data_IF_296241801693
#
_entry.id   IF_296241801693
#
_cell.length_a   1.000
_cell.length_b   1.000
_cell.length_c   1.000
_cell.angle_alpha   90.00
_cell.angle_beta   90.00
_cell.angle_gamma   90.00
#
_symmetry.space_group_name_H-M   'P 1'
#
loop_
_entity.id
_entity.type
_entity.pdbx_description
1 polymer ?
#
# COMPACT_ATOMS: atom_id res chain seq x y z
N UNK A 1 -59.02 17.84 79.20
CA UNK A 1 -58.20 16.65 78.05
C UNK A 1 -58.34 18.04 76.64
N UNK A 2 -56.61 18.66 76.71
CA UNK A 2 -56.41 19.06 75.21
C UNK A 2 -55.76 18.35 74.01
N UNK A 3 -56.49 18.10 73.56
CA UNK A 3 -55.77 17.89 72.47
C UNK A 3 -54.98 18.08 71.46
N UNK A 4 -53.57 17.93 71.51
CA UNK A 4 -52.33 18.32 71.04
C UNK A 4 -53.03 18.15 69.49
N UNK A 5 -53.68 18.65 68.84
CA UNK A 5 -53.85 19.22 66.87
C UNK A 5 -52.25 19.08 66.94
N UNK A 6 -51.65 17.62 66.35
CA UNK A 6 -50.42 17.82 65.62
C UNK A 6 -50.44 18.90 64.41
N UNK A 7 -49.79 19.87 63.80
CA UNK A 7 -49.59 20.55 63.74
C UNK A 7 -48.52 20.21 62.31
N UNK A 8 -49.66 19.47 61.41
CA UNK A 8 -48.80 17.97 60.46
C UNK A 8 -48.29 19.47 58.71
N UNK A 9 -48.90 20.61 59.28
CA UNK A 9 -48.45 21.76 57.84
C UNK A 9 -47.02 22.09 57.79
N UNK A 10 -46.35 21.92 58.98
CA UNK A 10 -44.76 22.09 59.15
C UNK A 10 -43.87 21.06 58.50
N UNK A 11 -44.45 19.68 59.16
CA UNK A 11 -44.05 17.90 58.01
C UNK A 11 -43.89 17.87 56.71
N UNK A 12 -45.02 18.28 55.99
CA UNK A 12 -45.18 18.28 54.43
C UNK A 12 -44.13 19.43 54.33
N UNK A 13 -43.66 20.87 54.74
CA UNK A 13 -42.79 21.35 53.87
C UNK A 13 -41.52 21.14 53.94
N UNK A 14 -41.30 20.26 54.95
CA UNK A 14 -39.98 19.63 55.83
C UNK A 14 -39.66 18.43 54.07
N UNK A 15 -40.77 18.03 53.81
CA UNK A 15 -40.53 17.00 52.90
C UNK A 15 -40.77 17.34 51.57
N UNK A 16 -41.60 18.53 51.14
CA UNK A 16 -41.84 18.78 49.96
C UNK A 16 -39.38 19.25 49.46
N UNK A 17 -38.67 19.87 50.54
CA UNK A 17 -37.89 20.27 50.80
C UNK A 17 -36.51 19.41 50.16
N UNK A 18 -36.89 18.30 51.10
CA UNK A 18 -36.24 17.19 51.02
C UNK A 18 -36.34 16.22 49.44
N UNK A 19 -37.71 16.38 49.30
CA UNK A 19 -37.67 15.83 47.93
C UNK A 19 -36.95 16.82 46.43
N UNK A 20 -37.12 17.90 47.07
CA UNK A 20 -36.83 19.04 45.79
C UNK A 20 -35.73 18.88 45.52
N UNK A 21 -34.17 19.10 47.13
CA UNK A 21 -32.89 18.79 46.70
C UNK A 21 -32.60 17.41 46.32
N UNK A 22 -33.67 16.02 46.71
CA UNK A 22 -33.13 15.07 46.49
C UNK A 22 -33.49 15.14 44.34
N UNK A 23 -34.59 15.53 43.92
CA UNK A 23 -34.75 15.83 42.46
C UNK A 23 -33.65 16.74 42.29
N UNK A 24 -33.09 17.62 42.30
CA UNK A 24 -32.42 18.51 42.11
C UNK A 24 -30.90 17.89 42.11
N UNK A 25 -30.27 17.02 42.99
CA UNK A 25 -29.35 15.89 42.96
C UNK A 25 -29.57 14.99 41.48
N UNK A 26 -30.41 14.65 41.71
CA UNK A 26 -30.17 13.34 40.88
C UNK A 26 -30.15 14.15 39.19
N UNK A 27 -30.85 15.39 38.86
CA UNK A 27 -30.81 16.13 37.93
C UNK A 27 -29.35 16.58 37.02
N UNK A 28 -28.83 17.07 38.11
CA UNK A 28 -27.00 17.32 38.14
C UNK A 28 -26.68 16.06 38.36
N UNK A 29 -26.15 15.11 38.45
CA UNK A 29 -25.90 13.61 37.90
C UNK A 29 -25.89 13.34 36.84
N UNK A 30 -27.44 13.47 36.15
CA UNK A 30 -27.84 12.80 34.51
C UNK A 30 -27.47 14.07 33.92
N UNK A 31 -27.16 15.14 34.10
CA UNK A 31 -26.48 16.10 33.01
C UNK A 31 -25.16 16.39 33.34
N UNK A 32 -24.05 15.58 34.40
CA UNK A 32 -22.97 15.55 34.18
C UNK A 32 -22.45 13.80 33.52
N UNK A 33 -23.23 13.25 33.79
CA UNK A 33 -23.11 12.04 32.65
C UNK A 33 -23.47 12.18 31.46
N UNK A 34 -24.20 12.57 31.09
CA UNK A 34 -24.59 13.07 29.99
C UNK A 34 -23.65 14.03 29.27
N UNK A 35 -22.71 15.07 29.60
CA UNK A 35 -21.84 15.96 29.42
C UNK A 35 -20.39 15.02 29.24
N UNK A 36 -20.49 14.19 30.16
CA UNK A 36 -18.97 13.51 30.06
C UNK A 36 -19.07 12.41 29.27
N UNK A 37 -20.05 11.93 28.53
CA UNK A 37 -20.81 10.66 27.74
C UNK A 37 -20.30 11.77 26.27
N UNK A 38 -21.15 12.95 26.30
CA UNK A 38 -20.85 13.85 24.84
C UNK A 38 -19.23 13.83 24.61
N UNK A 39 -18.48 14.05 25.78
CA UNK A 39 -17.53 14.33 25.84
C UNK A 39 -16.33 13.38 24.96
N UNK A 40 -16.86 12.04 25.73
CA UNK A 40 -16.16 10.39 25.15
C UNK A 40 -16.25 10.16 23.79
N UNK A 41 -17.90 10.67 23.18
CA UNK A 41 -18.21 10.32 21.42
C UNK A 41 -17.33 11.35 21.20
N UNK A 42 -17.35 12.79 21.08
CA UNK A 42 -16.06 13.63 20.56
C UNK A 42 -15.02 13.07 20.57
N UNK A 43 -14.11 12.70 21.57
CA UNK A 43 -12.59 12.13 21.85
C UNK A 43 -12.61 10.72 20.88
N UNK A 44 -13.75 9.99 21.31
CA UNK A 44 -13.57 8.60 20.41
C UNK A 44 -13.97 8.98 18.95
N UNK A 45 -14.50 9.83 17.86
CA UNK A 45 -14.99 10.43 16.70
C UNK A 45 -13.65 11.35 16.45
N UNK A 46 -13.06 12.04 17.21
CA UNK A 46 -11.55 12.75 16.59
C UNK A 46 -10.62 11.59 16.93
N UNK A 47 -10.27 11.04 17.82
CA UNK A 47 -9.01 9.81 17.52
C UNK A 47 -9.33 8.54 16.36
N UNK A 48 -10.60 8.56 15.92
CA UNK A 48 -10.64 7.74 14.50
C UNK A 48 -10.43 8.17 13.37
N UNK A 49 -11.36 9.75 13.41
CA UNK A 49 -10.62 10.19 12.62
C UNK A 49 -9.00 11.11 12.07
N UNK A 50 -8.31 10.63 13.30
CA UNK A 50 -6.74 11.22 13.16
C UNK A 50 -6.25 9.76 12.53
N UNK A 51 -6.57 9.18 12.87
CA UNK A 51 -6.47 7.24 12.67
C UNK A 51 -6.62 6.76 11.43
N UNK A 52 -7.79 7.25 10.76
CA UNK A 52 -7.89 7.50 9.19
C UNK A 52 -7.09 8.21 8.11
N UNK A 53 -6.95 9.36 8.90
CA UNK A 53 -5.68 10.15 8.33
C UNK A 53 -4.20 9.83 8.49
N UNK A 54 -4.12 9.31 9.22
CA UNK A 54 -2.82 8.65 9.15
C UNK A 54 -2.79 7.26 8.78
N UNK A 55 -3.78 6.41 8.27
CA UNK A 55 -3.75 5.66 7.58
C UNK A 55 -3.95 5.87 5.94
N UNK A 56 -4.36 6.74 5.80
CA UNK A 56 -4.25 7.37 4.49
C UNK A 56 -2.73 7.84 3.83
N UNK A 57 -1.80 8.08 4.92
CA UNK A 57 -1.10 8.51 4.51
C UNK A 57 -0.12 7.05 4.20
N UNK A 58 -0.19 6.07 5.16
CA UNK A 58 0.29 4.75 4.55
C UNK A 58 -0.61 4.55 3.31
N UNK A 59 -1.57 4.74 3.11
CA UNK A 59 -1.70 4.17 1.40
C UNK A 59 -0.90 4.78 0.52
N UNK A 60 -0.71 6.29 0.54
CA UNK A 60 -0.06 7.42 -0.63
C UNK A 60 0.85 6.68 -0.48
N UNK A 61 1.68 6.02 0.55
CA UNK A 61 3.05 4.94 0.48
C UNK A 61 3.24 4.19 -0.30
N UNK A 62 2.29 3.21 0.17
CA UNK A 62 1.89 2.00 -0.86
C UNK A 62 1.69 2.25 -2.08
N UNK A 63 0.96 3.68 -2.89
CA UNK A 63 0.53 3.60 -3.98
C UNK A 63 1.78 4.12 -4.40
N UNK A 64 2.42 5.11 -4.16
CA UNK A 64 4.04 5.50 -4.90
C UNK A 64 4.82 3.96 -5.31
N UNK A 65 4.56 3.39 -3.84
CA UNK A 65 5.43 1.88 -4.01
C UNK A 65 5.62 1.13 -5.21
N UNK A 66 3.80 0.87 -5.49
CA UNK A 66 3.01 0.14 -6.39
C UNK A 66 3.50 0.72 -8.06
N UNK A 67 3.66 2.16 -8.05
CA UNK A 67 3.90 2.39 -9.03
C UNK A 67 5.00 2.15 -9.72
N UNK A 68 6.18 2.71 -8.12
CA UNK A 68 7.89 2.04 -8.79
C UNK A 68 7.35 0.41 -8.92
N UNK A 69 6.85 0.01 -8.57
CA UNK A 69 6.95 -1.42 -8.71
C UNK A 69 6.41 -2.10 -10.33
N UNK A 70 5.25 -0.96 -10.70
CA UNK A 70 4.86 -1.45 -12.07
C UNK A 70 5.89 -0.76 -13.28
N UNK A 71 6.26 0.04 -12.85
CA UNK A 71 7.51 0.39 -13.47
C UNK A 71 8.40 -0.53 -13.84
N UNK A 72 8.95 -0.79 -12.97
CA UNK A 72 10.11 -1.92 -12.63
C UNK A 72 9.77 -3.04 -13.55
N UNK A 73 8.50 -3.72 -13.22
CA UNK A 73 8.10 -4.74 -13.85
C UNK A 73 7.62 -4.78 -15.07
N UNK A 74 7.55 -3.39 -16.00
CA UNK A 74 7.80 -3.43 -17.51
C UNK A 74 9.11 -3.36 -17.93
N UNK A 75 9.65 -2.69 -17.50
CA UNK A 75 11.18 -2.19 -17.81
C UNK A 75 11.97 -3.49 -17.92
N UNK A 76 11.68 -4.61 -16.80
CA UNK A 76 11.99 -6.17 -16.57
C UNK A 76 11.55 -6.95 -17.77
N UNK A 77 10.54 -6.63 -18.22
CA UNK A 77 9.48 -7.33 -18.87
C UNK A 77 10.17 -6.59 -20.49
N UNK A 78 10.58 -5.46 -20.28
CA UNK A 78 11.03 -5.67 -21.61
C UNK A 78 12.33 -5.82 -21.95
N UNK A 79 13.02 -5.85 -21.17
CA UNK A 79 14.76 -6.58 -20.93
C UNK A 79 14.96 -8.05 -21.04
N UNK A 80 13.69 -8.44 -20.46
CA UNK A 80 13.01 -10.24 -20.93
C UNK A 80 12.81 -10.53 -22.32
N UNK A 81 11.92 -9.81 -23.27
CA UNK A 81 11.57 -9.85 -24.06
C UNK A 81 12.70 -9.85 -25.59
N UNK A 82 13.89 -8.38 -25.02
CA UNK A 82 14.82 -8.43 -25.78
C UNK A 82 15.75 -9.80 -25.81
N UNK A 83 15.74 -10.38 -24.40
CA UNK A 83 16.36 -11.45 -24.51
C UNK A 83 16.30 -12.40 -25.04
N UNK A 84 15.04 -12.78 -25.35
CA UNK A 84 14.62 -14.26 -25.51
C UNK A 84 15.04 -14.52 -26.60
N UNK A 85 15.44 -13.72 -27.94
CA UNK A 85 15.94 -13.92 -29.26
C UNK A 85 17.62 -14.77 -28.77
N UNK A 86 18.00 -14.53 -28.09
CA UNK A 86 19.21 -14.91 -27.36
C UNK A 86 19.13 -16.14 -27.12
N UNK A 87 18.05 -16.56 -25.78
CA UNK A 87 17.79 -17.60 -25.51
C UNK A 87 17.14 -18.58 -25.99
N UNK A 88 16.35 -18.44 -27.00
CA UNK A 88 16.07 -19.34 -28.22
C UNK A 88 17.17 -19.67 -28.84
N UNK A 89 18.58 -19.12 -29.21
CA UNK A 89 19.53 -19.78 -30.07
C UNK A 89 20.40 -20.62 -29.00
N UNK A 90 20.26 -20.83 -27.82
CA UNK A 90 20.57 -22.25 -27.40
C UNK A 90 21.16 -21.18 -26.13
N UNK A 91 21.37 -20.14 -25.44
CA UNK A 91 21.48 -19.98 -23.96
C UNK A 91 20.71 -20.69 -23.15
N UNK A 92 21.58 -20.71 -21.81
CA UNK A 92 21.18 -22.05 -20.90
C UNK A 92 20.62 -20.55 -19.88
N UNK A 93 20.67 -19.38 -19.98
CA UNK A 93 19.88 -18.37 -19.33
C UNK A 93 18.53 -18.60 -18.83
N UNK A 94 18.28 -18.67 -17.74
CA UNK A 94 16.72 -18.81 -17.18
C UNK A 94 15.64 -17.30 -17.61
N UNK A 95 15.18 -16.84 -18.01
CA UNK A 95 14.41 -16.04 -18.58
C UNK A 95 13.21 -15.42 -16.78
N UNK A 96 13.09 -16.33 -16.01
CA UNK A 96 12.48 -16.42 -15.31
C UNK A 96 13.69 -15.03 -14.07
N UNK A 97 14.99 -15.98 -14.38
CA UNK A 97 15.65 -15.23 -12.81
C UNK A 97 16.30 -13.87 -13.63
N UNK A 98 16.46 -13.73 -14.91
CA UNK A 98 17.03 -12.15 -15.47
C UNK A 98 15.48 -11.55 -15.21
N UNK A 99 14.21 -12.08 -15.41
CA UNK A 99 13.51 -10.80 -14.86
C UNK A 99 13.36 -10.20 -13.62
N UNK A 100 13.20 -11.59 -12.68
CA UNK A 100 13.36 -11.43 -11.34
C UNK A 100 14.52 -10.39 -10.91
N UNK A 101 15.79 -10.89 -11.75
CA UNK A 101 16.71 -9.86 -10.92
C UNK A 101 16.54 -8.40 -11.55
N UNK A 102 16.30 -8.17 -12.92
CA UNK A 102 15.95 -6.67 -13.27
C UNK A 102 14.68 -5.88 -12.76
N UNK A 103 13.55 -7.10 -12.46
CA UNK A 103 12.80 -5.99 -11.46
C UNK A 103 12.93 -5.75 -9.59
N UNK A 104 13.65 -6.80 -9.28
CA UNK A 104 14.18 -6.37 -8.02
C UNK A 104 15.19 -5.19 -8.45
N UNK A 105 16.41 -5.07 -9.24
CA UNK A 105 17.63 -4.41 -9.48
C UNK A 105 16.78 -2.71 -9.88
N UNK A 106 15.38 -2.70 -10.25
CA UNK A 106 14.93 -1.48 -10.98
C UNK A 106 14.09 -0.68 -9.60
N UNK A 107 13.22 -1.76 -8.94
CA UNK A 107 12.67 -1.18 -7.53
C UNK A 107 13.87 -1.14 -6.74
N UNK A 108 14.78 -1.51 -6.06
CA UNK A 108 15.84 -0.98 -5.25
C UNK A 108 16.58 0.37 -5.77
N UNK A 109 16.59 0.53 -6.99
CA UNK A 109 17.66 1.62 -7.49
C UNK A 109 16.68 2.56 -7.49
N UNK A 110 15.49 2.52 -7.83
CA UNK A 110 14.42 3.62 -7.75
C UNK A 110 13.83 3.96 -6.20
N UNK A 111 14.40 3.18 -5.33
CA UNK A 111 14.15 3.60 -3.81
C UNK A 111 15.32 3.73 -2.81
N UNK A 112 16.29 3.32 -3.49
CA UNK A 112 17.77 3.82 -2.97
C UNK A 112 18.13 4.99 -3.69
N UNK A 113 17.48 5.75 -4.71
CA UNK A 113 18.47 6.92 -5.38
C UNK A 113 19.42 5.92 -5.88
N UNK A 114 19.43 4.78 -6.54
CA UNK A 114 20.75 4.20 -7.43
C UNK A 114 22.37 3.88 -6.36
N UNK A 115 21.46 3.76 -4.69
CA UNK A 115 22.92 3.48 -3.84
C UNK A 115 23.34 1.92 -3.64
N UNK A 116 21.83 1.29 -3.70
CA UNK A 116 21.98 -0.13 -3.58
C UNK A 116 21.50 -0.86 -5.26
N UNK A 117 22.79 -2.19 -5.18
CA UNK A 117 21.99 -3.21 -6.35
C UNK A 117 22.12 -4.49 -5.33
N UNK A 118 21.58 -5.29 -5.83
CA UNK A 118 21.45 -7.18 -5.62
C UNK A 118 22.46 -7.73 -5.79
N UNK A 119 22.75 -7.51 -7.09
CA UNK A 119 24.05 -8.15 -7.94
C UNK A 119 25.43 -7.88 -6.82
N UNK A 120 25.57 -6.97 -6.36
CA UNK A 120 26.50 -6.62 -5.29
C UNK A 120 26.56 -7.53 -3.82
N UNK A 121 25.43 -8.23 -3.70
CA UNK A 121 25.36 -8.61 -2.62
C UNK A 121 25.37 -7.91 -1.21
N UNK A 122 25.03 -6.66 -1.37
CA UNK A 122 24.79 -5.78 -0.31
C UNK A 122 23.54 -6.37 0.42
N UNK A 123 24.47 -7.07 1.95
CA UNK A 123 23.21 -7.19 2.63
C UNK A 123 22.77 -5.82 3.47
N UNK A 124 23.03 -4.86 3.55
CA UNK A 124 22.41 -3.37 4.14
C UNK A 124 21.98 -2.29 3.13
N UNK A 125 20.93 -3.10 2.87
CA UNK A 125 20.16 -2.15 1.77
C UNK A 125 18.87 -1.29 2.34
N UNK A 126 18.98 -0.02 1.92
CA UNK A 126 17.96 1.41 2.50
C UNK A 126 17.31 1.88 1.44
N UNK A 127 16.33 2.74 1.77
CA UNK A 127 15.34 3.29 1.06
C UNK A 127 16.09 4.30 1.24
N UNK A 128 15.43 5.62 1.08
CA UNK A 128 15.64 7.13 0.84
C UNK A 128 14.54 7.78 1.39
N UNK A 129 14.25 7.95 2.71
CA UNK A 129 13.08 9.43 2.87
C UNK A 129 13.10 10.50 1.90
N UNK A 130 13.58 10.58 1.28
CA UNK A 130 13.46 12.01 -0.24
C UNK A 130 12.53 11.05 -1.19
N UNK A 131 12.94 9.99 -1.46
CA UNK A 131 11.58 9.19 -2.01
C UNK A 131 10.35 8.98 -1.58
N UNK A 132 10.27 8.60 -0.56
CA UNK A 132 8.74 8.35 0.21
C UNK A 132 8.68 10.13 0.61
N UNK A 133 8.93 10.81 1.09
CA UNK A 133 8.47 11.91 0.39
C UNK A 133 8.16 12.63 -0.70
N UNK A 134 8.68 12.20 -1.41
CA UNK A 134 8.48 12.02 -2.97
C UNK A 134 7.53 11.89 -3.56
N UNK A 135 6.51 10.63 -3.17
CA UNK A 135 5.57 9.79 -2.92
C UNK A 135 4.30 11.05 -2.57
N UNK A 136 4.48 10.96 -1.01
CA UNK A 136 3.64 11.77 -0.50
C UNK A 136 3.35 13.46 -1.12
N UNK A 137 4.33 13.66 -1.33
CA UNK A 137 4.48 15.33 -2.19
C UNK A 137 3.40 15.00 -3.40
N UNK A 138 3.57 14.16 -3.78
CA UNK A 138 2.57 13.61 -5.50
C UNK A 138 1.17 13.45 -5.21
N UNK A 139 0.59 12.45 -3.97
CA UNK A 139 -0.18 11.96 -3.40
C UNK A 139 -1.63 13.77 -2.89
N UNK A 140 -0.49 14.08 -1.97
CA UNK A 140 -0.96 16.04 -2.26
C UNK A 140 -1.31 16.60 -3.02
N UNK A 141 -0.30 16.50 -4.39
CA UNK A 141 -1.20 17.69 -5.22
C UNK A 141 -2.52 16.45 -5.48
N UNK A 142 -3.01 15.74 -5.52
CA UNK A 142 -3.92 14.97 -6.43
C UNK A 142 -4.72 14.86 -5.40
N UNK A 143 -4.38 15.50 -4.03
CA UNK A 143 -5.57 14.96 -3.14
C UNK A 143 -5.65 16.31 -2.12
N UNK A 144 -6.23 17.38 -2.89
CA UNK A 144 -7.53 18.66 -1.83
C UNK A 144 -7.59 18.55 -0.69
N UNK A 145 -6.45 18.82 0.37
CA UNK A 145 -7.02 18.77 1.77
C UNK A 145 -6.24 17.83 3.02
N UNK A 146 -4.98 16.86 2.64
CA UNK A 146 -4.54 16.32 3.64
C UNK A 146 -2.84 17.09 3.34
N UNK A 147 -2.16 17.32 4.89
CA UNK A 147 -0.87 17.48 4.76
C UNK A 147 -0.62 16.04 4.94
N UNK A 148 0.38 15.70 3.81
CA UNK A 148 0.49 13.79 4.47
C UNK A 148 1.92 14.13 4.25
N UNK A 149 2.96 14.63 3.97
CA UNK A 149 4.33 15.09 3.48
C UNK A 149 5.13 15.16 5.27
N UNK A 150 4.01 16.42 6.14
CA UNK A 150 4.26 16.41 7.81
C UNK A 150 3.91 14.80 8.41
N UNK A 151 3.39 13.98 7.75
CA UNK A 151 3.13 13.03 8.63
C UNK A 151 3.67 11.96 8.67
N UNK A 152 4.96 11.90 7.56
CA UNK A 152 6.07 10.78 7.51
C UNK A 152 7.07 11.72 8.76
N UNK A 153 7.46 10.31 9.18
CA UNK A 153 8.30 10.39 10.51
C UNK A 153 10.09 9.99 9.70
N UNK A 154 10.83 11.04 9.12
CA UNK A 154 12.24 10.83 8.84
C UNK A 154 13.01 9.88 9.52
N UNK A 155 13.49 9.05 9.13
CA UNK A 155 14.89 8.18 9.73
C UNK A 155 15.91 9.12 10.17
N UNK A 156 16.80 9.06 11.51
CA UNK A 156 18.10 9.64 12.00
C UNK A 156 19.05 9.74 10.92
N UNK A 157 18.69 8.90 9.89
CA UNK A 157 19.89 8.97 8.54
C UNK A 157 19.46 9.48 7.58
N UNK A 158 18.12 9.79 7.39
CA UNK A 158 17.35 9.71 6.39
C UNK A 158 17.22 8.38 5.50
N UNK A 159 17.42 7.38 5.57
CA UNK A 159 17.55 6.11 5.49
C UNK A 159 16.78 5.16 6.19
N UNK A 160 15.38 4.51 5.59
CA UNK A 160 15.15 3.34 6.45
C UNK A 160 15.59 2.23 5.72
N UNK A 161 15.75 0.95 5.99
CA UNK A 161 16.19 -0.67 5.74
C UNK A 161 15.28 -1.29 4.87
N UNK A 162 15.59 -1.98 4.19
CA UNK A 162 15.64 -2.77 3.33
C UNK A 162 15.66 -4.00 3.37
N UNK A 163 15.17 -5.12 3.10
CA UNK A 163 15.59 -5.96 3.05
C UNK A 163 15.26 -7.58 1.92
N UNK A 164 15.89 -7.73 1.03
CA UNK A 164 15.78 -8.72 0.07
C UNK A 164 15.50 -10.36 0.37
N UNK A 165 14.43 -10.98 0.45
CA UNK A 165 14.43 -11.96 0.65
C UNK A 165 14.43 -13.28 -0.69
N UNK A 166 15.22 -13.67 -0.83
CA UNK A 166 15.60 -14.54 -2.44
C UNK A 166 14.82 -15.76 -2.48
N UNK A 167 14.34 -16.26 -1.28
CA UNK A 167 13.19 -17.82 -1.07
C UNK A 167 11.86 -17.29 -1.66
N UNK A 168 11.28 -16.10 -1.27
CA UNK A 168 9.98 -15.88 -1.55
C UNK A 168 10.14 -14.77 -2.74
N UNK A 169 11.12 -14.18 -3.16
CA UNK A 169 11.18 -13.38 -4.52
C UNK A 169 10.26 -11.95 -4.28
N UNK A 170 10.62 -11.16 -2.51
CA UNK A 170 10.07 -10.15 -2.25
C UNK A 170 10.88 -9.31 -1.47
N UNK A 171 11.20 -7.79 -1.68
CA UNK A 171 10.99 -6.97 -1.00
C UNK A 171 10.41 -6.44 0.21
N UNK A 172 11.05 -6.11 1.14
CA UNK A 172 10.54 -5.90 3.00
C UNK A 172 11.33 -4.39 3.01
N UNK A 173 10.06 -3.52 3.17
CA UNK A 173 10.65 -1.96 3.44
C UNK A 173 10.42 -1.65 5.07
N UNK A 174 11.63 -1.73 6.03
CA UNK A 174 11.11 -1.82 7.25
C UNK A 174 10.50 -0.42 7.99
N UNK A 175 10.08 -0.56 9.02
CA UNK A 175 9.84 0.77 9.77
C UNK A 175 9.45 1.69 9.15
N UNK A 176 8.16 1.69 8.09
CA UNK A 176 7.80 2.92 7.83
C UNK A 176 7.42 3.64 9.01
N UNK A 177 7.38 5.02 9.60
CA UNK A 177 6.71 5.63 10.31
C UNK A 177 5.74 6.36 10.04
N UNK A 178 4.54 6.61 10.53
CA UNK A 178 3.24 7.63 10.24
C UNK A 178 2.90 8.29 11.75
N UNK A 179 3.14 9.66 11.64
CA UNK A 179 2.75 10.08 13.24
C UNK A 179 1.52 11.67 12.50
N UNK A 180 0.45 11.43 13.27
CA UNK A 180 -0.77 12.50 12.84
C UNK A 180 -1.17 13.21 14.07
N UNK A 181 -0.76 13.85 14.14
CA UNK A 181 -1.09 14.94 15.79
C UNK A 181 -2.72 16.01 15.49
N UNK A 182 -3.03 16.05 15.90
CA UNK A 182 -4.23 17.42 16.18
C UNK A 182 -4.63 17.95 17.22
N UNK A 183 -4.21 18.67 17.47
CA UNK A 183 -4.30 18.80 19.14
C UNK A 183 -3.67 18.59 20.04
N UNK A 184 -4.63 18.10 21.40
CA UNK A 184 -3.76 17.19 22.07
C UNK A 184 -4.07 15.33 21.65
N UNK A 185 -4.15 15.10 20.46
CA UNK A 185 -4.16 13.70 19.98
C UNK A 185 -3.46 13.30 18.99
N UNK A 186 -2.97 12.19 19.24
CA UNK A 186 -1.81 11.88 18.52
C UNK A 186 -2.19 10.67 18.05
N UNK A 187 -1.79 9.80 16.53
CA UNK A 187 -1.69 8.43 16.25
C UNK A 187 -0.31 8.24 15.84
N UNK A 188 0.33 6.84 15.73
CA UNK A 188 1.71 6.49 15.46
C UNK A 188 1.31 5.46 14.63
N UNK A 189 1.55 4.61 13.18
CA UNK A 189 1.17 3.89 12.63
C UNK A 189 2.77 3.62 11.72
N UNK A 190 3.38 2.82 12.65
CA UNK A 190 4.66 1.76 12.17
C UNK A 190 4.46 0.58 11.24
N UNK A 191 4.79 0.53 9.86
CA UNK A 191 4.56 -0.50 9.26
C UNK A 191 5.52 -1.26 8.42
N UNK A 192 5.65 -2.31 7.82
CA UNK A 192 6.41 -2.60 6.47
C UNK A 192 5.36 -2.61 5.44
N UNK A 193 6.06 -2.32 4.37
CA UNK A 193 5.51 -2.92 3.34
C UNK A 193 6.64 -3.89 2.42
N UNK A 194 6.38 -4.92 1.97
CA UNK A 194 6.14 -5.91 0.89
C UNK A 194 5.92 -5.46 -0.48
N UNK A 195 7.02 -5.91 -1.11
CA UNK A 195 7.20 -5.86 -2.51
C UNK A 195 7.37 -7.11 -3.59
N UNK A 196 6.22 -8.10 -3.27
CA UNK A 196 6.56 -9.09 -4.54
C UNK A 196 6.72 -8.94 -5.95
N UNK A 197 7.78 -10.14 -6.47
CA UNK A 197 7.47 -10.07 -7.69
C UNK A 197 5.72 -10.63 -8.60
N UNK A 198 6.27 -9.94 -8.94
CA UNK A 198 4.83 -10.00 -10.12
C UNK A 198 4.91 -11.08 -11.31
N UNK A 199 3.60 -11.84 -10.71
CA UNK A 199 3.44 -13.24 -12.04
C UNK A 199 3.63 -13.00 -13.32
N UNK A 200 4.89 -13.46 -13.79
CA UNK A 200 5.06 -13.52 -15.34
C UNK A 200 3.34 -14.24 -15.58
N UNK A 201 1.96 -13.31 -15.55
CA UNK A 201 1.07 -14.18 -16.53
C UNK A 201 1.97 -14.30 -17.87
N UNK A 202 2.22 -15.83 -18.12
CA UNK A 202 2.19 -15.77 -19.74
C UNK A 202 0.87 -16.06 -20.37
N UNK A 203 0.70 -14.79 -21.23
CA UNK A 203 -0.42 -14.47 -21.41
C UNK A 203 -0.95 -16.12 -22.27
N UNK A 204 -2.30 -15.96 -21.58
CA UNK A 204 -2.72 -17.13 -22.68
C UNK A 204 -2.15 -16.88 -24.29
N UNK A 205 -1.18 -17.74 -24.73
CA UNK A 205 -0.87 -17.24 -25.73
C UNK A 205 -2.18 -16.90 -26.81
N UNK A 206 -1.91 -15.91 -27.39
CA UNK A 206 -2.65 -16.20 -28.59
C UNK A 206 -2.41 -17.53 -29.05
N UNK A 207 -3.03 -18.28 -29.77
CA UNK A 207 -3.32 -19.15 -30.33
C UNK A 207 -1.99 -19.33 -31.41
N UNK A 208 -1.98 -18.15 -32.13
CA UNK A 208 -1.17 -17.69 -33.28
C UNK A 208 0.25 -17.72 -32.41
N UNK A 209 0.66 -17.91 -31.64
CA UNK A 209 2.26 -18.17 -31.12
C UNK A 209 3.08 -19.08 -31.23
N UNK A 210 1.49 -20.03 -31.33
CA UNK A 210 1.88 -21.92 -31.44
C UNK A 210 2.04 -22.27 -32.44
N UNK A 211 2.02 -20.75 -33.83
CA UNK A 211 2.66 -21.56 -35.09
C UNK A 211 4.32 -21.11 -35.08
N UNK A 212 4.98 -21.85 -35.91
CA UNK A 212 6.50 -21.68 -36.98
C UNK A 212 6.29 -20.21 -37.66
N UNK A 213 5.11 -20.51 -38.15
CA UNK A 213 4.83 -19.37 -39.51
C UNK A 213 3.67 -18.89 -39.53
N UNK A 214 3.35 -17.54 -39.37
CA UNK A 214 2.40 -16.67 -39.44
C UNK A 214 2.45 -15.70 -40.98
N UNK A 215 1.32 -15.74 -41.64
CA UNK A 215 0.91 -15.05 -43.09
C UNK A 215 -0.96 -14.57 -42.65
N UNK A 216 -0.85 -13.42 -43.09
CA UNK A 216 -2.17 -13.21 -42.58
C UNK A 216 -2.77 -13.00 -44.68
N UNK A 217 -1.66 -13.27 -45.35
CA UNK A 217 -2.70 -13.45 -46.73
C UNK A 217 -2.04 -14.76 -47.39
N UNK A 218 -1.29 -14.75 -47.50
CA UNK A 218 0.07 -15.87 -48.32
C UNK A 218 1.14 -16.44 -48.09
N UNK A 219 1.34 -17.06 -47.53
CA UNK A 219 2.90 -17.84 -47.30
C UNK A 219 3.01 -18.70 -48.84
N UNK A 220 4.26 -18.20 -49.56
CA UNK A 220 5.07 -18.47 -50.35
C UNK A 220 6.59 -18.78 -50.29
N UNK A 221 6.63 -19.86 -50.19
CA UNK A 221 7.84 -21.05 -50.02
C UNK A 221 8.86 -21.10 -51.52
N UNK A 222 9.65 -19.88 -51.87
CA UNK A 222 11.00 -20.54 -52.85
C UNK A 222 11.75 -21.54 -52.46
N UNK A 223 11.57 -22.62 -52.97
CA UNK A 223 12.78 -23.39 -52.99
C UNK A 223 13.73 -23.50 -53.88
N UNK A 224 15.02 -23.75 -53.70
CA UNK A 224 16.04 -23.48 -54.55
C UNK A 224 15.96 -25.31 -54.63
N UNK A 225 17.06 -25.85 -55.02
CA UNK A 225 17.40 -27.39 -54.81
C UNK A 225 16.91 -28.31 -53.64
N UNK A 226 17.48 -27.40 -52.81
CA UNK A 226 17.27 -28.33 -51.04
C UNK A 226 16.12 -27.81 -50.93
N UNK A 227 15.77 -29.09 -49.87
CA UNK A 227 13.95 -29.15 -49.12
C UNK A 227 14.37 -27.77 -48.18
N UNK A 228 13.16 -26.65 -47.68
CA UNK A 228 12.96 -26.01 -47.14
C UNK A 228 11.82 -26.69 -45.91
N UNK A 229 12.66 -26.95 -44.54
CA UNK A 229 11.88 -27.93 -43.23
C UNK A 229 11.43 -26.64 -42.98
N UNK A 230 9.82 -26.37 -42.28
CA UNK A 230 9.14 -25.82 -41.18
C UNK A 230 8.97 -26.75 -40.56
N UNK A 231 9.63 -26.59 -39.09
CA UNK A 231 9.52 -27.73 -37.55
C UNK A 231 8.71 -26.45 -36.88
N UNK A 232 7.59 -26.81 -37.04
CA UNK A 232 6.13 -26.27 -36.16
C UNK A 232 5.37 -25.92 -36.98
N UNK A 233 4.08 -26.05 -36.44
CA UNK A 233 2.75 -25.33 -36.84
C UNK A 233 2.66 -24.51 -37.68
N UNK A 234 1.79 -23.95 -39.37
CA UNK A 234 1.72 -22.96 -40.08
C UNK A 234 0.44 -22.71 -40.16
N UNK A 235 0.24 -21.60 -39.55
CA UNK A 235 -1.27 -20.72 -39.80
C UNK A 235 -1.03 -19.30 -41.12
N UNK A 236 -1.48 -19.49 -42.30
CA UNK A 236 -2.01 -18.62 -43.09
C UNK A 236 -3.53 -19.02 -43.49
N UNK A 237 -3.67 -17.88 -43.62
CA UNK A 237 -5.18 -16.96 -43.99
C UNK A 237 -5.58 -17.95 -45.90
N UNK A 238 -4.49 -18.08 -46.63
CA UNK A 238 -4.74 -18.39 -48.01
C UNK A 238 -3.56 -19.94 -47.80
N UNK A 239 -3.79 -21.04 -48.02
CA UNK A 239 -2.67 -21.81 -48.31
C UNK A 239 -2.56 -22.47 -49.88
N UNK A 240 -1.96 -22.20 -50.41
CA UNK A 240 -2.19 -22.53 -52.49
C UNK A 240 -0.74 -23.16 -52.51
#
# INVERSE_FOLDING_TARGET
MNKFRKDERGSSLVMTIIAATFISLLAVAVISMTVTNIKLKQAQKKSQTIFYNADSIVDAIKAGVENVSDTAARDAYESVYAAYGAVRSGSTDSLTGKYSSKYFNAVISALSEGDCDITTGTTNMKYHDSVIRGFLTEAQSKYSGGNFVDGYKSHVNGKGDMEYNSGDNSLLLKDLTVIKTEGDYQTTITTDIRVNLPEMKAGTHSEYLNYALIADNKVKINGGSSAATIDGDVYSGTVR
#
